data_IF_021235601368
#
_entry.id   IF_021235601368
#
_cell.length_a   1.000
_cell.length_b   1.000
_cell.length_c   1.000
_cell.angle_alpha   90.00
_cell.angle_beta   90.00
_cell.angle_gamma   90.00
#
_symmetry.space_group_name_H-M   'P 1'
#
loop_
_entity.id
_entity.type
_entity.pdbx_description
1 polymer ?
#
# COMPACT_ATOMS: atom_id res chain seq x y z
N UNK A 1 43.74 -19.05 -19.77
CA UNK A 1 42.56 -18.95 -19.44
C UNK A 1 42.86 -17.94 -18.98
N UNK A 2 41.66 -17.11 -19.95
CA UNK A 2 41.63 -15.54 -18.94
C UNK A 2 40.03 -14.98 -19.96
N UNK A 3 39.17 -15.81 -19.59
CA UNK A 3 37.89 -15.12 -19.86
C UNK A 3 36.61 -14.88 -18.49
N UNK A 4 37.32 -15.15 -17.10
CA UNK A 4 36.63 -15.34 -16.09
C UNK A 4 35.97 -14.16 -15.47
N UNK A 5 37.19 -13.01 -15.96
CA UNK A 5 37.24 -11.74 -14.77
C UNK A 5 36.65 -10.63 -15.78
N UNK A 6 35.61 -10.82 -16.72
CA UNK A 6 34.98 -9.44 -17.55
C UNK A 6 33.54 -9.75 -17.12
N UNK A 7 32.63 -10.54 -16.62
CA UNK A 7 31.69 -10.61 -16.82
C UNK A 7 31.03 -10.45 -15.41
N UNK A 8 31.87 -10.28 -14.24
CA UNK A 8 31.18 -9.60 -12.52
C UNK A 8 30.59 -8.61 -12.54
N UNK A 9 31.17 -7.40 -13.37
CA UNK A 9 30.46 -6.36 -13.37
C UNK A 9 28.96 -5.91 -13.74
N UNK A 10 28.80 -6.83 -14.54
CA UNK A 10 27.55 -6.93 -15.15
C UNK A 10 26.21 -7.57 -14.30
N UNK A 11 26.70 -8.67 -13.97
CA UNK A 11 25.79 -9.37 -13.10
C UNK A 11 25.15 -8.59 -11.87
N UNK A 12 26.59 -8.34 -11.10
CA UNK A 12 25.97 -7.56 -9.88
C UNK A 12 24.97 -6.35 -10.16
N UNK A 13 25.20 -5.38 -11.18
CA UNK A 13 23.89 -4.44 -11.51
C UNK A 13 22.59 -4.94 -12.17
N UNK A 14 22.74 -5.64 -12.87
CA UNK A 14 21.53 -6.72 -13.22
C UNK A 14 20.67 -7.38 -11.89
N UNK A 15 21.05 -7.79 -10.94
CA UNK A 15 20.61 -8.07 -9.27
C UNK A 15 20.23 -6.47 -8.92
N UNK A 16 20.94 -5.88 -8.92
CA UNK A 16 20.38 -4.46 -8.23
C UNK A 16 18.85 -4.01 -9.09
N UNK A 17 19.03 -4.24 -10.39
CA UNK A 17 17.78 -3.34 -11.20
C UNK A 17 16.66 -3.76 -10.93
N UNK A 18 16.84 -5.37 -10.84
CA UNK A 18 15.53 -6.34 -10.51
C UNK A 18 14.82 -5.39 -9.06
N UNK A 19 15.58 -5.67 -8.16
CA UNK A 19 15.15 -5.44 -7.10
C UNK A 19 14.00 -3.83 -6.70
N UNK A 20 14.35 -3.02 -7.49
CA UNK A 20 13.65 -1.79 -7.73
C UNK A 20 12.26 -1.82 -8.02
N UNK A 21 11.74 -2.93 -8.49
CA UNK A 21 10.34 -3.11 -9.61
C UNK A 21 9.08 -2.90 -8.39
N UNK A 22 8.99 -2.96 -6.26
CA UNK A 22 7.87 -3.39 -5.99
C UNK A 22 7.81 -1.72 -5.86
N UNK A 23 6.05 -1.77 -6.45
CA UNK A 23 4.76 -0.92 -6.02
C UNK A 23 4.46 -1.26 -4.70
N UNK A 24 4.56 -1.06 -3.68
CA UNK A 24 3.88 -1.23 -2.50
C UNK A 24 2.59 0.20 -2.67
N UNK A 25 1.45 -0.49 -2.71
CA UNK A 25 0.04 -0.23 -3.00
C UNK A 25 -0.08 -0.17 -1.27
N UNK A 26 -0.80 1.57 -1.17
CA UNK A 26 -1.16 1.47 0.26
C UNK A 26 -2.05 -0.16 1.26
N UNK A 27 -1.93 -0.32 1.96
CA UNK A 27 -2.44 -1.24 2.50
C UNK A 27 -4.06 -1.02 2.73
N UNK A 28 -5.15 -1.53 2.32
CA UNK A 28 -6.74 -1.39 2.29
C UNK A 28 -7.39 -1.63 3.92
N UNK A 29 -7.88 -0.55 4.48
CA UNK A 29 -8.62 -0.42 5.89
C UNK A 29 -10.26 -0.83 5.47
N UNK A 30 -10.97 -1.39 6.68
CA UNK A 30 -12.10 -1.98 6.46
C UNK A 30 -13.23 -1.05 7.64
N UNK A 31 -14.21 -1.09 7.48
CA UNK A 31 -15.00 -1.11 8.41
C UNK A 31 -15.78 -2.60 8.69
N UNK A 32 -15.55 -3.06 9.96
CA UNK A 32 -16.07 -4.30 10.75
C UNK A 32 -17.28 -3.88 11.60
N UNK A 33 -18.38 -4.49 11.38
CA UNK A 33 -19.57 -4.60 12.42
C UNK A 33 -19.15 -5.79 12.89
N UNK A 34 -19.73 -5.58 14.41
CA UNK A 34 -19.83 -6.62 15.18
C UNK A 34 -20.96 -7.29 15.32
N UNK A 35 -21.46 -8.25 14.72
CA UNK A 35 -22.31 -9.01 14.74
C UNK A 35 -23.61 -9.14 16.00
N UNK A 36 -22.82 -9.01 17.17
CA UNK A 36 -23.39 -9.35 18.23
C UNK A 36 -23.68 -8.15 19.28
N UNK A 37 -23.42 -7.13 18.82
CA UNK A 37 -23.37 -5.68 20.04
C UNK A 37 -23.57 -4.14 18.90
N UNK A 38 -23.26 -4.34 17.40
CA UNK A 38 -23.09 -3.76 16.60
C UNK A 38 -21.97 -2.45 16.64
N UNK A 39 -21.23 -2.39 17.26
CA UNK A 39 -20.07 -1.94 17.10
C UNK A 39 -19.12 -1.86 16.01
N UNK A 40 -18.73 -0.99 15.73
CA UNK A 40 -17.97 -0.37 14.62
C UNK A 40 -16.59 0.00 14.37
N UNK A 41 -15.29 -0.66 13.88
CA UNK A 41 -14.10 -0.93 14.11
C UNK A 41 -13.60 -0.67 12.93
N UNK A 42 -12.61 0.01 12.61
CA UNK A 42 -11.83 0.25 11.11
C UNK A 42 -10.57 -0.56 11.63
N UNK A 43 -10.60 -1.84 10.73
CA UNK A 43 -9.18 -2.48 10.73
C UNK A 43 -8.98 -3.59 9.07
N UNK A 44 -7.66 -3.47 8.86
CA UNK A 44 -6.97 -3.98 7.50
C UNK A 44 -8.15 -5.52 7.83
N UNK A 45 -8.14 -6.23 8.50
CA UNK A 45 -7.83 -7.60 8.45
C UNK A 45 -9.16 -8.18 9.94
N UNK A 46 -10.23 -8.49 9.50
CA UNK A 46 -11.36 -8.99 10.38
C UNK A 46 -10.65 -9.36 11.84
N UNK A 47 -11.23 -8.95 12.35
CA UNK A 47 -11.20 -9.15 14.10
C UNK A 47 -11.76 -10.35 14.71
N UNK A 48 -12.60 -10.87 14.06
CA UNK A 48 -12.98 -12.55 14.32
C UNK A 48 -14.02 -12.85 13.66
N UNK A 49 -14.65 -13.71 13.90
CA UNK A 49 -15.65 -14.87 13.38
C UNK A 49 -17.16 -13.74 13.39
N UNK A 50 -17.27 -13.11 14.64
CA UNK A 50 -18.35 -11.88 15.47
C UNK A 50 -18.10 -11.02 14.66
N UNK A 51 -17.45 -10.81 13.33
CA UNK A 51 -17.34 -9.35 12.83
C UNK A 51 -17.91 -9.28 10.98
N UNK A 52 -18.59 -9.03 10.58
CA UNK A 52 -19.10 -8.85 9.14
C UNK A 52 -18.25 -7.57 8.71
N UNK A 53 -17.87 -7.37 7.10
CA UNK A 53 -17.52 -6.19 6.70
C UNK A 53 -18.45 -5.39 6.49
N UNK A 54 -18.81 -4.21 7.19
CA UNK A 54 -19.62 -3.16 6.80
C UNK A 54 -19.38 -2.10 5.72
N UNK A 55 -18.02 -1.83 5.51
CA UNK A 55 -17.56 -0.62 4.55
C UNK A 55 -16.10 -0.68 4.24
N UNK A 56 -15.56 -0.73 2.98
CA UNK A 56 -14.51 -0.24 2.46
C UNK A 56 -13.90 -0.61 1.30
N UNK A 57 -12.63 -0.51 0.25
CA UNK A 57 -10.99 -0.36 0.82
C UNK A 57 -11.26 1.31 1.13
N UNK A 58 -10.45 1.45 2.51
CA UNK A 58 -9.97 2.60 2.81
C UNK A 58 -8.85 3.01 2.98
N UNK A 59 -8.12 3.87 3.25
CA UNK A 59 -7.04 4.02 2.67
C UNK A 59 -5.94 4.38 4.09
N UNK A 60 -6.71 4.90 5.23
CA UNK A 60 -6.37 5.09 6.45
C UNK A 60 -6.73 4.59 7.56
N UNK A 61 -6.05 4.42 8.84
CA UNK A 61 -6.26 3.38 10.00
C UNK A 61 -7.62 3.73 10.49
N UNK A 62 -8.06 5.01 10.38
CA UNK A 62 -9.43 5.97 10.78
C UNK A 62 -10.84 5.50 9.50
N UNK A 63 -10.72 4.68 8.41
CA UNK A 63 -11.53 4.56 7.32
C UNK A 63 -12.45 6.12 7.41
N UNK A 64 -11.60 6.99 7.13
CA UNK A 64 -12.15 8.64 6.81
C UNK A 64 -12.56 8.64 5.11
N UNK A 65 -11.68 7.93 4.51
CA UNK A 65 -10.67 8.20 3.21
C UNK A 65 -11.27 7.06 2.64
N UNK A 66 -12.11 6.84 1.37
CA UNK A 66 -12.23 5.99 0.37
C UNK A 66 -10.92 5.28 -0.43
N UNK A 67 -10.64 4.19 -0.42
CA UNK A 67 -9.26 3.75 -1.18
C UNK A 67 -9.17 3.73 -2.29
N UNK A 68 -10.50 4.02 -3.08
CA UNK A 68 -10.47 4.13 -4.52
C UNK A 68 -10.16 5.12 -5.61
N UNK A 69 -9.58 6.41 -4.72
CA UNK A 69 -9.08 7.40 -5.15
C UNK A 69 -7.69 6.97 -5.43
N UNK A 70 -6.28 7.60 -6.12
CA UNK A 70 -5.58 7.59 -5.90
C UNK A 70 -4.98 8.10 -4.89
N UNK A 71 -3.30 8.44 -4.22
CA UNK A 71 -3.33 8.78 -3.14
C UNK A 71 -2.27 10.37 -3.83
N UNK A 72 -3.65 11.41 -3.60
CA UNK A 72 -3.65 12.89 -3.85
C UNK A 72 -2.38 13.50 -3.78
N UNK A 73 -1.22 13.18 -2.61
CA UNK A 73 -0.28 13.89 -1.90
C UNK A 73 0.31 14.57 -3.16
N UNK A 74 1.10 13.50 -4.52
CA UNK A 74 1.76 14.30 -5.23
C UNK A 74 1.40 15.33 -6.21
N UNK A 75 -0.29 15.25 -6.31
CA UNK A 75 -0.85 16.21 -7.15
C UNK A 75 -1.16 17.91 -6.60
N UNK A 76 -0.87 17.96 -5.23
CA UNK A 76 -1.08 19.29 -4.43
C UNK A 76 0.61 20.00 -4.56
N UNK A 77 1.24 19.16 -4.33
CA UNK A 77 2.86 19.70 -4.53
C UNK A 77 2.70 20.36 -5.68
N UNK A 78 2.19 20.25 -7.11
CA UNK A 78 2.47 20.46 -8.44
C UNK A 78 1.55 21.82 -7.95
N UNK A 79 0.41 21.86 -7.67
CA UNK A 79 -0.75 22.78 -7.88
C UNK A 79 -0.37 24.66 -6.83
N UNK A 80 0.37 24.41 -6.16
CA UNK A 80 1.06 25.49 -5.24
C UNK A 80 1.72 26.23 -6.36
N UNK A 81 1.00 27.45 -6.76
CA UNK A 81 1.93 28.39 -7.54
C UNK A 81 3.10 29.53 -5.86
N UNK A 82 4.45 29.37 -5.71
CA UNK A 82 5.48 29.69 -5.32
C UNK A 82 4.68 31.38 -5.19
N UNK A 83 4.72 32.02 -4.26
CA UNK A 83 4.03 32.84 -4.25
C UNK A 83 5.72 33.56 -3.27
#
# INVERSE_FOLDING_TARGET
>A
MPWLFRHSRWTTGLLLIVSLSVAAAPAPFFKWRSKFNGQVVCQRTSPGDGWERLAGPFRDIGCQQSGEKPLQRWDRVTASPRS
#
